data_IF_205393640726
#
_entry.id   IF_205393640726
#
_cell.length_a   1.000
_cell.length_b   1.000
_cell.length_c   1.000
_cell.angle_alpha   90.00
_cell.angle_beta   90.00
_cell.angle_gamma   90.00
#
_symmetry.space_group_name_H-M   'P 1'
#
loop_
_entity.id
_entity.type
_entity.pdbx_description
1 polymer ?
#
# COMPACT_ATOMS: atom_id res chain seq x y z
N UNK A 1 27.67 9.45 -23.61
CA UNK A 1 26.49 10.40 -24.40
C UNK A 1 25.40 9.95 -24.29
N UNK A 2 24.02 9.85 -23.77
CA UNK A 2 23.82 11.05 -22.90
C UNK A 2 23.50 10.37 -21.32
N UNK A 3 23.08 11.32 -20.32
CA UNK A 3 22.41 11.55 -19.49
C UNK A 3 20.73 11.11 -19.72
N UNK A 4 20.59 9.69 -19.18
CA UNK A 4 18.79 9.60 -19.52
C UNK A 4 18.20 10.09 -18.26
N UNK A 5 18.23 11.09 -18.20
CA UNK A 5 16.91 12.10 -16.91
C UNK A 5 16.50 10.89 -16.04
N UNK A 6 17.62 11.14 -14.79
CA UNK A 6 17.06 11.06 -13.51
C UNK A 6 15.35 11.82 -14.11
N UNK A 7 14.44 10.89 -14.39
CA UNK A 7 12.81 11.46 -13.77
C UNK A 7 12.73 10.99 -12.50
N UNK A 8 13.31 11.86 -11.46
CA UNK A 8 13.00 11.14 -10.00
C UNK A 8 12.04 10.74 -9.26
N UNK A 9 10.68 11.05 -9.95
CA UNK A 9 9.25 10.82 -10.13
C UNK A 9 8.65 10.06 -11.35
N UNK A 10 7.86 9.18 -10.75
CA UNK A 10 7.27 8.52 -11.53
C UNK A 10 5.72 8.93 -11.84
N UNK A 11 4.83 9.42 -12.81
CA UNK A 11 3.54 9.79 -12.78
C UNK A 11 2.76 8.62 -13.19
N UNK A 12 1.16 9.35 -12.79
CA UNK A 12 0.02 8.02 -12.72
C UNK A 12 -0.10 7.76 -14.20
N UNK A 13 0.60 8.44 -15.66
CA UNK A 13 0.67 8.20 -17.00
C UNK A 13 1.60 6.97 -17.06
N UNK A 14 2.56 6.92 -16.53
CA UNK A 14 4.02 6.13 -16.28
C UNK A 14 3.41 4.88 -16.27
N UNK A 15 2.75 5.04 -14.67
CA UNK A 15 1.90 3.77 -14.09
C UNK A 15 1.46 2.87 -14.79
N UNK A 16 0.49 3.50 -15.39
CA UNK A 16 -0.77 3.26 -16.03
C UNK A 16 -0.07 2.62 -17.53
N UNK A 17 1.09 3.26 -17.88
CA UNK A 17 1.70 2.44 -19.31
C UNK A 17 2.36 0.64 -18.92
N UNK A 18 2.66 1.02 -17.98
CA UNK A 18 3.76 -0.36 -17.25
C UNK A 18 2.26 -1.26 -16.66
N UNK A 19 1.49 -0.77 -16.46
CA UNK A 19 0.44 -2.18 -16.03
C UNK A 19 0.03 -2.85 -16.88
N UNK A 20 -0.50 -1.81 -18.20
CA UNK A 20 -1.32 -2.05 -19.63
C UNK A 20 -0.31 -3.11 -20.54
N UNK A 21 1.30 -2.78 -20.20
CA UNK A 21 2.16 -3.36 -21.18
C UNK A 21 2.58 -4.64 -20.15
N UNK A 22 2.07 -4.99 -19.25
CA UNK A 22 1.76 -6.33 -18.36
C UNK A 22 0.70 -7.08 -18.48
N UNK A 23 -0.43 -6.80 -19.52
CA UNK A 23 -1.45 -6.99 -19.82
C UNK A 23 -2.81 -7.21 -18.52
N UNK A 24 -2.58 -5.68 -17.94
CA UNK A 24 -3.24 -5.43 -16.64
C UNK A 24 -4.80 -4.70 -17.15
N UNK A 25 -5.87 -5.11 -16.75
CA UNK A 25 -6.79 -4.70 -16.79
C UNK A 25 -7.45 -3.69 -16.12
N UNK A 26 -6.89 -2.49 -16.01
CA UNK A 26 -7.13 -1.18 -15.23
C UNK A 26 -7.87 0.19 -15.73
N UNK A 27 -7.92 0.70 -14.80
CA UNK A 27 -8.96 1.96 -15.50
C UNK A 27 -8.24 3.45 -14.78
N UNK A 28 -7.61 4.30 -15.21
CA UNK A 28 -7.15 5.73 -15.62
C UNK A 28 -7.98 5.84 -13.35
N UNK A 29 -8.85 5.88 -13.46
CA UNK A 29 -9.29 5.94 -11.71
C UNK A 29 -8.68 5.35 -11.14
N UNK A 30 -8.69 4.23 -11.59
CA UNK A 30 -8.12 3.19 -10.43
C UNK A 30 -6.38 3.61 -9.96
N UNK A 31 -5.49 3.86 -11.16
CA UNK A 31 -4.41 4.08 -11.15
C UNK A 31 -4.06 5.49 -10.60
N UNK A 32 -5.14 6.51 -10.87
CA UNK A 32 -5.04 7.80 -9.70
C UNK A 32 -5.13 7.04 -8.70
N UNK A 33 -6.30 6.63 -7.78
CA UNK A 33 -6.44 6.58 -7.14
C UNK A 33 -5.20 5.43 -5.82
N UNK A 34 -4.07 4.60 -6.48
CA UNK A 34 -3.02 4.08 -6.63
C UNK A 34 -2.01 5.52 -6.54
N UNK A 35 -1.94 5.97 -7.10
CA UNK A 35 -1.25 7.25 -7.39
C UNK A 35 -1.00 7.88 -6.02
N UNK A 36 -2.39 8.73 -5.59
CA UNK A 36 -2.82 9.54 -4.41
C UNK A 36 -2.74 8.45 -3.14
N UNK A 37 -2.25 7.65 -3.24
CA UNK A 37 -1.90 6.52 -2.21
C UNK A 37 -0.39 6.59 -1.75
N UNK A 38 -0.18 6.47 -2.72
CA UNK A 38 2.16 6.59 -2.78
C UNK A 38 2.84 7.53 -2.47
N UNK A 39 1.95 8.68 -3.24
CA UNK A 39 2.03 10.34 -3.50
C UNK A 39 1.78 10.80 -1.57
N UNK A 40 3.16 11.11 -1.46
CA UNK A 40 3.06 11.23 0.57
C UNK A 40 3.16 12.71 0.45
N UNK A 41 3.80 13.42 -0.98
CA UNK A 41 3.86 14.91 -0.48
C UNK A 41 2.93 15.90 -1.17
N UNK A 42 2.30 14.96 -2.17
CA UNK A 42 0.84 15.60 -2.71
C UNK A 42 1.42 16.18 -3.64
N UNK A 43 2.58 15.95 -4.83
CA UNK A 43 2.84 16.33 -5.97
C UNK A 43 2.32 15.82 -7.30
N UNK A 44 1.67 14.64 -7.03
CA UNK A 44 1.16 14.07 -8.02
C UNK A 44 1.95 13.38 -8.87
N UNK A 45 3.22 12.93 -8.36
CA UNK A 45 3.81 11.98 -8.80
C UNK A 45 4.24 11.04 -7.62
N UNK A 46 5.37 9.90 -8.04
CA UNK A 46 5.83 9.04 -6.85
C UNK A 46 7.33 9.13 -6.93
N UNK A 47 8.11 9.52 -6.16
CA UNK A 47 9.26 9.85 -6.18
C UNK A 47 9.82 8.32 -5.26
N UNK A 48 11.17 7.96 -5.97
CA UNK A 48 11.93 7.02 -5.33
C UNK A 48 11.67 6.64 -3.78
N UNK A 49 11.79 7.83 -3.22
CA UNK A 49 11.58 7.41 -1.74
C UNK A 49 10.12 6.98 -1.14
N UNK A 50 9.19 7.14 -2.17
CA UNK A 50 7.78 7.20 -1.82
C UNK A 50 7.36 5.95 -2.25
N UNK A 51 8.34 5.30 -3.39
CA UNK A 51 8.10 4.03 -4.16
C UNK A 51 8.63 2.51 -2.94
N UNK A 52 9.78 3.04 -2.33
CA UNK A 52 10.34 2.35 -1.23
C UNK A 52 9.38 2.41 -0.32
N UNK A 53 8.97 3.62 0.50
CA UNK A 53 8.18 3.21 1.88
C UNK A 53 6.73 2.42 1.29
N UNK A 54 6.51 2.43 0.25
CA UNK A 54 5.41 1.71 -0.33
C UNK A 54 5.30 0.27 -0.89
N UNK A 55 6.44 -0.55 -0.94
CA UNK A 55 6.74 -1.39 -1.89
C UNK A 55 7.73 -2.53 -0.27
N UNK A 56 8.73 -1.51 0.02
CA UNK A 56 9.64 -2.41 1.58
C UNK A 56 8.56 -3.13 2.34
N UNK A 57 9.48 -4.40 2.12
CA UNK A 57 8.74 -5.77 3.44
C UNK A 57 8.66 -5.00 4.76
N UNK A 58 7.94 -5.50 5.41
CA UNK A 58 8.02 -5.03 7.45
C UNK A 58 8.94 -5.97 7.53
N UNK A 59 9.28 -7.04 7.19
CA UNK A 59 10.15 -8.18 7.57
C UNK A 59 11.76 -7.46 7.53
N UNK A 60 12.06 -7.15 8.54
CA UNK A 60 13.19 -6.66 8.81
C UNK A 60 14.47 -7.16 8.48
N UNK A 61 14.43 -8.42 8.69
CA UNK A 61 15.20 -9.40 7.84
C UNK A 61 15.51 -9.52 6.22
N UNK A 62 14.14 -9.47 5.44
CA UNK A 62 14.61 -9.24 4.00
C UNK A 62 14.51 -7.86 3.94
N UNK A 63 14.26 -7.04 4.51
CA UNK A 63 14.20 -5.48 4.00
C UNK A 63 16.23 -5.01 4.45
N UNK A 64 17.23 -5.77 5.75
CA UNK A 64 18.31 -5.41 5.65
C UNK A 64 19.13 -6.16 4.51
N UNK A 65 18.70 -7.43 3.92
CA UNK A 65 19.03 -8.43 2.94
C UNK A 65 18.94 -7.07 1.80
N UNK A 66 17.69 -6.78 1.36
CA UNK A 66 17.45 -6.15 0.29
C UNK A 66 18.38 -4.33 -0.10
N UNK A 67 18.25 -3.82 1.14
CA UNK A 67 19.32 -2.94 1.62
C UNK A 67 21.10 -2.89 1.22
N UNK A 68 21.36 -3.92 1.85
CA UNK A 68 22.69 -4.78 2.05
C UNK A 68 22.99 -5.38 0.34
N UNK A 69 22.16 -5.33 -0.30
CA UNK A 69 22.33 -5.83 -1.91
C UNK A 69 23.52 -5.27 -2.65
N UNK A 70 24.96 -4.96 -2.64
CA UNK A 70 25.27 -4.58 -3.95
C UNK A 70 24.84 -4.24 -5.12
N UNK A 71 25.22 -3.36 -5.68
CA UNK A 71 24.50 -3.49 -6.93
C UNK A 71 25.59 -4.42 -7.89
N UNK A 72 25.15 -5.64 -8.73
CA UNK A 72 25.55 -6.13 -9.05
C UNK A 72 26.10 -5.57 -10.61
N UNK A 73 25.52 -4.96 -11.15
CA UNK A 73 25.82 -4.48 -12.23
C UNK A 73 25.33 -5.07 -13.60
N UNK A 74 24.44 -6.20 -12.97
CA UNK A 74 24.34 -7.26 -14.19
C UNK A 74 23.07 -6.74 -14.79
N UNK A 75 22.62 -6.06 -14.85
CA UNK A 75 21.97 -5.62 -15.81
C UNK A 75 21.46 -4.20 -15.95
N UNK A 76 21.28 -3.83 -17.02
CA UNK A 76 20.73 -2.48 -17.38
C UNK A 76 19.74 -1.95 -17.37
N UNK A 77 18.32 -2.71 -17.06
CA UNK A 77 17.02 -2.82 -17.29
C UNK A 77 16.84 -4.15 -15.56
N UNK A 78 15.80 -3.43 -15.20
CA UNK A 78 15.09 -4.40 -14.58
C UNK A 78 14.49 -6.01 -15.39
N UNK A 79 15.05 -6.98 -14.69
CA UNK A 79 15.05 -8.30 -15.79
C UNK A 79 13.38 -8.49 -15.36
N UNK A 80 12.90 -9.33 -16.88
CA UNK A 80 11.38 -9.65 -16.70
C UNK A 80 10.75 -10.07 -16.24
N UNK A 81 11.30 -10.80 -15.64
CA UNK A 81 10.43 -11.71 -14.26
C UNK A 81 10.37 -10.62 -13.26
N UNK A 82 10.97 -9.87 -12.64
CA UNK A 82 11.11 -8.75 -11.75
C UNK A 82 10.08 -8.12 -12.40
N UNK A 83 9.93 -6.91 -13.64
CA UNK A 83 8.43 -6.68 -13.92
C UNK A 83 7.54 -6.46 -13.69
N UNK A 84 7.50 -7.91 -13.98
CA UNK A 84 5.90 -9.13 -14.39
C UNK A 84 5.37 -9.19 -12.41
N UNK A 85 6.47 -9.61 -11.60
CA UNK A 85 6.14 -9.42 -10.03
C UNK A 85 5.94 -8.29 -10.21
N UNK A 86 6.51 -7.49 -10.00
CA UNK A 86 6.46 -6.03 -9.95
C UNK A 86 4.47 -5.26 -10.38
N UNK A 87 4.46 -5.64 -11.53
CA UNK A 87 2.89 -5.74 -12.03
C UNK A 87 2.09 -6.08 -11.05
N UNK A 88 2.34 -7.33 -10.73
CA UNK A 88 1.08 -8.31 -9.83
C UNK A 88 1.12 -7.38 -8.70
N UNK A 89 2.12 -7.17 -7.81
CA UNK A 89 2.32 -6.56 -6.48
C UNK A 89 1.25 -5.64 -6.73
N UNK A 90 1.44 -4.41 -7.40
CA UNK A 90 0.95 -3.10 -8.03
C UNK A 90 -0.82 -3.32 -8.63
N UNK A 91 -0.66 -4.43 -9.20
CA UNK A 91 -2.03 -5.19 -9.55
C UNK A 91 -2.86 -5.56 -8.25
N UNK A 92 -2.82 -6.58 -7.64
CA UNK A 92 -2.81 -6.78 -6.38
C UNK A 92 -3.21 -5.42 -5.01
N UNK A 93 -2.54 -4.68 -5.21
CA UNK A 93 -2.98 -2.99 -4.36
C UNK A 93 -4.39 -2.12 -5.20
N UNK A 94 -4.34 -2.25 -6.49
CA UNK A 94 -5.51 -2.35 -6.89
C UNK A 94 -7.43 -2.53 -6.96
N UNK A 95 -6.52 -4.68 -6.65
CA UNK A 95 -7.96 -5.03 -6.60
C UNK A 95 -8.27 -5.08 -4.66
N UNK A 96 -7.24 -4.82 -3.65
CA UNK A 96 -7.45 -4.63 -2.24
C UNK A 96 -8.30 -3.37 -2.62
N UNK A 97 -7.64 -2.41 -3.07
CA UNK A 97 -8.44 -1.20 -3.06
C UNK A 97 -9.75 -0.59 -3.72
N UNK A 98 -9.97 -1.86 -4.29
CA UNK A 98 -11.22 -1.68 -5.10
C UNK A 98 -12.61 -2.35 -4.06
N UNK A 99 -11.87 -3.96 -3.75
CA UNK A 99 -12.70 -4.04 -3.02
C UNK A 99 -13.03 -3.81 -1.39
N UNK A 100 -11.93 -3.09 -1.06
CA UNK A 100 -11.84 -2.11 0.29
C UNK A 100 -13.33 -1.09 0.34
N UNK A 101 -13.04 -0.23 -1.18
CA UNK A 101 -13.94 0.61 -1.40
C UNK A 101 -15.44 0.55 -1.47
N UNK A 102 -15.73 -0.96 -1.96
CA UNK A 102 -16.79 -1.40 -2.06
C UNK A 102 -17.50 -1.83 -0.85
N UNK A 103 -16.72 -2.07 0.11
CA UNK A 103 -17.16 -2.34 1.80
C UNK A 103 -17.18 -1.68 2.45
N UNK A 104 -16.66 -0.57 2.03
CA UNK A 104 -17.09 0.67 2.93
C UNK A 104 -17.87 1.82 2.34
N UNK A 105 -18.10 1.13 1.37
CA UNK A 105 -20.20 1.88 0.75
C UNK A 105 -20.88 1.27 1.00
N UNK A 106 -20.69 -0.48 1.10
CA UNK A 106 -21.79 -1.39 2.27
C UNK A 106 -21.87 -0.52 3.55
N UNK A 107 -20.71 -0.32 4.29
CA UNK A 107 -20.83 -0.18 5.82
C UNK A 107 -21.38 1.35 5.89
N UNK A 108 -20.93 2.28 4.88
CA UNK A 108 -21.70 3.87 5.43
C UNK A 108 -22.81 3.63 4.91
N UNK A 109 -23.78 2.96 4.20
CA UNK A 109 -25.03 2.70 3.40
C UNK A 109 -26.32 2.64 4.70
N UNK A 110 -25.48 1.71 5.63
CA UNK A 110 -25.98 1.53 6.98
C UNK A 110 -26.63 2.62 8.01
N UNK A 111 -27.64 3.11 7.84
CA UNK A 111 -28.66 3.97 9.21
C UNK A 111 -28.48 3.96 10.34
N UNK A 112 -27.46 2.50 10.52
CA UNK A 112 -27.71 2.45 11.58
C UNK A 112 -25.96 2.42 12.39
N UNK A 113 -25.08 2.56 11.33
CA UNK A 113 -23.76 2.76 11.43
C UNK A 113 -23.07 4.09 11.82
N UNK A 114 -22.30 4.14 13.06
CA UNK A 114 -22.12 6.06 13.65
C UNK A 114 -20.49 5.52 13.79
N UNK A 115 -19.95 5.91 12.43
CA UNK A 115 -18.31 6.26 12.59
C UNK A 115 -18.21 6.48 14.28
N UNK A 116 -18.25 7.77 15.22
CA UNK A 116 -17.82 7.88 16.58
C UNK A 116 -18.02 6.30 17.22
N UNK A 117 -19.26 5.39 17.00
CA UNK A 117 -19.58 4.54 17.91
C UNK A 117 -18.23 3.54 17.35
N UNK A 118 -17.89 3.38 16.20
CA UNK A 118 -16.88 2.28 15.72
C UNK A 118 -15.36 2.71 15.81
N UNK A 119 -15.55 3.69 16.10
CA UNK A 119 -14.38 4.80 16.64
C UNK A 119 -14.09 3.87 18.36
N UNK A 120 -15.07 4.55 18.84
CA UNK A 120 -14.86 3.79 20.42
C UNK A 120 -15.37 2.32 20.92
N UNK A 121 -15.54 2.01 19.88
CA UNK A 121 -15.40 0.62 20.21
C UNK A 121 -14.15 -0.22 19.59
N UNK A 122 -13.65 0.43 19.00
CA UNK A 122 -11.71 -0.40 18.57
C UNK A 122 -11.02 0.71 19.51
N UNK A 123 -11.34 2.24 19.84
CA UNK A 123 -10.29 2.86 21.26
C UNK A 123 -10.11 1.79 22.24
N UNK A 124 -8.84 2.08 22.42
CA UNK A 124 -8.41 1.76 24.42
C UNK A 124 -8.84 2.97 24.83
N UNK A 125 -10.19 3.14 25.73
CA UNK A 125 -10.90 4.30 26.67
C UNK A 125 -9.70 5.38 27.55
N UNK A 126 -8.66 4.25 27.90
CA UNK A 126 -7.27 5.72 28.74
C UNK A 126 -6.54 6.13 27.81
N UNK A 127 -6.60 5.98 26.67
CA UNK A 127 -5.70 6.23 25.63
C UNK A 127 -6.36 7.07 24.54
N UNK A 128 -7.58 6.89 24.39
CA UNK A 128 -8.38 7.60 23.63
C UNK A 128 -8.17 7.74 22.05
N UNK A 129 -7.40 6.50 21.83
CA UNK A 129 -6.59 5.96 20.40
C UNK A 129 -7.22 4.69 20.22
N UNK A 130 -7.18 4.36 19.26
CA UNK A 130 -6.80 2.96 18.32
C UNK A 130 -5.61 2.33 18.28
N UNK A 131 -4.76 1.33 19.19
CA UNK A 131 -4.00 0.62 19.77
C UNK A 131 -3.81 -0.58 19.04
N UNK A 132 -2.51 -1.44 18.65
CA UNK A 132 -2.51 -2.92 17.93
C UNK A 132 -3.40 -3.65 19.10
N UNK A 133 -2.94 -3.46 20.53
CA UNK A 133 -3.22 -3.90 21.61
C UNK A 133 -5.07 -4.14 21.99
N UNK A 134 -5.85 -2.63 21.42
CA UNK A 134 -7.01 -2.37 21.88
C UNK A 134 -7.98 -3.31 20.30
N UNK A 135 -7.22 -2.91 19.21
CA UNK A 135 -7.52 -3.73 18.10
C UNK A 135 -7.27 -5.07 17.89
N UNK A 136 -6.33 -5.95 18.51
CA UNK A 136 -6.52 -7.18 18.85
C UNK A 136 -7.67 -8.09 19.65
N UNK A 137 -7.75 -7.57 20.55
CA UNK A 137 -8.70 -8.03 21.74
C UNK A 137 -10.10 -7.66 21.23
N UNK A 138 -10.72 -6.76 20.37
CA UNK A 138 -11.94 -6.48 19.79
C UNK A 138 -11.58 -7.66 18.53
N UNK A 139 -10.48 -7.79 17.96
CA UNK A 139 -10.57 -9.19 17.13
C UNK A 139 -11.24 -10.46 17.51
N UNK A 140 -10.45 -10.86 18.87
CA UNK A 140 -10.71 -11.70 19.28
C UNK A 140 -11.58 -12.32 20.38
N UNK A 141 -12.30 -11.18 20.37
CA UNK A 141 -13.96 -11.56 20.66
C UNK A 141 -14.88 -11.50 19.41
N UNK A 142 -14.23 -11.26 17.89
CA UNK A 142 -15.47 -11.30 16.80
C UNK A 142 -14.50 -12.90 16.21
N UNK A 143 -13.91 -13.89 17.12
CA UNK A 143 -13.01 -15.23 16.86
C UNK A 143 -12.10 -14.39 15.48
N UNK A 144 -11.50 -13.37 15.72
CA UNK A 144 -10.38 -13.30 14.18
C UNK A 144 -9.48 -13.19 15.21
N UNK A 145 -8.34 -13.94 14.63
CA UNK A 145 -6.86 -13.73 15.41
C UNK A 145 -6.19 -13.20 14.01
N UNK A 146 -6.04 -11.97 14.90
CA UNK A 146 -4.92 -10.99 14.04
C UNK A 146 -3.60 -11.39 14.69
N UNK A 147 -2.59 -11.80 13.60
CA UNK A 147 -0.86 -11.46 14.27
C UNK A 147 -0.56 -9.88 14.40
N UNK A 148 0.99 -10.34 15.31
CA UNK A 148 1.45 -9.28 15.28
C UNK A 148 1.76 -8.42 14.02
N UNK A 149 1.65 -9.14 13.12
CA UNK A 149 2.60 -8.67 11.40
C UNK A 149 1.29 -8.12 10.59
N UNK A 150 -0.22 -8.77 11.33
CA UNK A 150 -0.96 -8.34 10.25
C UNK A 150 -1.31 -6.95 11.20
N UNK A 151 -1.75 -6.84 12.10
CA UNK A 151 -1.47 -5.57 13.14
C UNK A 151 -0.40 -3.99 12.44
N UNK A 152 0.75 -4.77 12.61
CA UNK A 152 1.47 -3.64 12.38
C UNK A 152 1.51 -3.45 10.66
N UNK A 153 0.71 -4.13 9.85
CA UNK A 153 0.72 -3.98 8.42
C UNK A 153 -0.95 -2.98 8.31
N UNK A 154 -1.61 -3.16 8.96
CA UNK A 154 -2.82 -2.08 8.83
C UNK A 154 -2.43 -1.00 9.54
N UNK A 155 -1.93 -0.55 10.43
CA UNK A 155 -1.22 0.51 11.64
C UNK A 155 -0.21 1.01 10.57
N UNK A 156 0.65 0.74 9.82
CA UNK A 156 1.64 0.85 8.43
C UNK A 156 0.83 2.06 7.75
N UNK A 157 -0.78 0.82 7.01
CA UNK A 157 -1.45 1.66 5.48
C UNK A 157 -2.14 2.85 6.05
N UNK A 158 -2.96 2.70 7.98
CA UNK A 158 -3.51 3.82 8.77
C UNK A 158 -2.72 4.93 8.80
N UNK A 159 -1.78 5.12 9.46
CA UNK A 159 -0.98 5.79 10.49
C UNK A 159 -0.18 6.76 9.06
N UNK A 160 -0.41 7.56 8.28
CA UNK A 160 0.45 8.18 6.98
C UNK A 160 -0.03 9.77 6.96
#
# INVERSE_FOLDING_TARGET
>A
MLVTDFRDACSGQDLLNFLRQHNALVTESEVFHLVRQLDLNGDGRICYSEFLNALMPVDAAIRSSLISRGDCGLHEHLPHDCCFLLANLLMKEIEVNRELEVRRKVLFSRPDFKLLLAFRYLEEPSAGQVTPASLAEVSEAHNHHLTACDLELIFRRMDR
#
